data_IF_270205632697
#
_entry.id   IF_270205632697
#
_cell.length_a   1.000
_cell.length_b   1.000
_cell.length_c   1.000
_cell.angle_alpha   90.00
_cell.angle_beta   90.00
_cell.angle_gamma   90.00
#
_symmetry.space_group_name_H-M   'P 1'
#
loop_
_entity.id
_entity.type
_entity.pdbx_description
1 polymer ?
#
# COMPACT_ATOMS: atom_id res chain seq x y z
N UNK A 1 61.84 32.71 30.43
CA UNK A 1 61.58 31.16 29.90
C UNK A 1 60.31 30.80 29.48
N UNK A 2 59.45 30.83 28.50
CA UNK A 2 58.10 31.02 27.97
C UNK A 2 58.16 29.70 28.26
N UNK A 3 56.58 29.13 28.79
CA UNK A 3 56.30 28.04 29.34
C UNK A 3 55.65 27.30 27.88
N UNK A 4 56.63 25.93 27.91
CA UNK A 4 56.25 25.22 26.70
C UNK A 4 54.67 24.98 27.00
N UNK A 5 53.96 25.03 27.95
CA UNK A 5 52.38 24.85 27.38
C UNK A 5 51.61 25.83 27.05
N UNK A 6 52.44 27.21 26.72
CA UNK A 6 51.83 28.27 26.21
C UNK A 6 52.00 28.34 24.61
N UNK A 7 53.04 27.62 24.06
CA UNK A 7 53.24 27.55 22.96
C UNK A 7 52.40 26.56 22.16
N UNK A 8 52.45 25.15 23.20
CA UNK A 8 51.75 24.05 22.55
C UNK A 8 50.03 24.77 22.17
N UNK A 9 49.10 25.31 23.63
CA UNK A 9 48.31 26.65 23.33
C UNK A 9 47.86 27.03 22.18
N UNK A 10 49.14 27.61 21.96
CA UNK A 10 48.77 28.61 20.41
C UNK A 10 49.25 27.76 19.09
N UNK A 11 49.78 26.68 19.36
CA UNK A 11 49.88 26.10 18.06
C UNK A 11 49.00 25.09 17.88
N UNK A 12 48.10 24.48 18.81
CA UNK A 12 46.82 23.87 18.83
C UNK A 12 45.38 25.05 17.97
N UNK A 13 45.60 26.27 18.89
CA UNK A 13 44.53 27.35 18.13
C UNK A 13 44.49 27.92 16.87
N UNK A 14 46.40 27.94 16.51
CA UNK A 14 46.67 28.14 14.85
C UNK A 14 46.18 27.04 13.98
N UNK A 15 46.59 25.89 14.83
CA UNK A 15 46.01 24.29 13.22
C UNK A 15 44.69 25.00 13.19
N UNK A 16 43.63 24.73 14.60
CA UNK A 16 42.44 25.32 14.44
C UNK A 16 41.63 25.87 13.43
N UNK A 17 42.28 27.13 13.94
CA UNK A 17 42.09 28.20 12.83
C UNK A 17 41.91 28.12 11.18
N UNK A 18 43.57 27.40 11.36
CA UNK A 18 44.15 26.82 10.02
C UNK A 18 42.79 25.82 9.31
N UNK A 19 42.25 24.62 9.86
CA UNK A 19 41.52 24.06 9.78
C UNK A 19 40.38 24.28 9.00
N UNK A 20 39.92 25.60 9.39
CA UNK A 20 38.17 26.09 10.01
C UNK A 20 38.64 26.94 8.66
N UNK A 21 39.45 27.45 8.39
CA UNK A 21 39.64 28.55 6.84
C UNK A 21 40.05 27.57 5.90
N UNK A 22 40.38 25.96 5.42
CA UNK A 22 40.42 25.55 4.44
C UNK A 22 39.15 24.85 4.45
N UNK A 23 38.42 24.63 5.72
CA UNK A 23 37.33 23.98 5.10
C UNK A 23 35.75 24.81 4.48
N UNK A 24 36.65 26.31 5.09
CA UNK A 24 35.15 27.11 4.33
C UNK A 24 36.07 27.77 3.14
N UNK A 25 37.49 27.60 2.37
CA UNK A 25 37.39 27.70 1.09
C UNK A 25 36.71 26.72 0.47
N UNK A 26 37.18 25.29 0.56
CA UNK A 26 36.49 24.15 0.23
C UNK A 26 34.37 24.57 0.02
N UNK A 27 33.94 24.90 0.90
CA UNK A 27 32.86 25.02 0.72
C UNK A 27 32.28 25.91 -0.03
N UNK A 28 33.30 27.22 0.08
CA UNK A 28 32.57 27.99 -0.99
C UNK A 28 33.29 27.95 -2.41
N UNK A 29 33.73 27.21 -2.80
CA UNK A 29 34.38 27.02 -4.16
C UNK A 29 33.42 25.74 -4.26
N UNK A 30 32.82 24.75 -3.25
CA UNK A 30 31.59 24.05 -3.85
C UNK A 30 30.47 24.98 -4.45
N UNK A 31 30.27 25.80 -3.37
CA UNK A 31 29.02 26.27 -3.42
C UNK A 31 28.71 27.17 -4.80
N UNK A 32 29.95 27.97 -5.10
CA UNK A 32 30.03 28.77 -6.26
C UNK A 32 29.68 27.30 -7.62
N UNK A 33 30.59 26.43 -8.00
CA UNK A 33 30.38 25.17 -9.16
C UNK A 33 29.15 25.28 -8.46
N UNK A 34 28.38 24.60 -7.93
CA UNK A 34 26.79 24.32 -7.50
C UNK A 34 25.80 25.30 -7.90
N UNK A 35 26.17 26.84 -8.05
CA UNK A 35 25.34 27.96 -7.68
C UNK A 35 25.58 28.16 -9.64
N UNK A 36 27.04 27.53 -10.36
CA UNK A 36 26.56 27.80 -11.63
C UNK A 36 25.75 26.45 -12.35
N UNK A 37 25.60 25.13 -11.70
CA UNK A 37 24.62 24.14 -12.18
C UNK A 37 23.58 25.14 -11.93
N UNK A 38 22.99 25.22 -10.80
CA UNK A 38 21.72 25.78 -10.58
C UNK A 38 21.34 27.11 -11.80
N UNK A 39 22.09 27.82 -12.43
CA UNK A 39 21.87 29.08 -12.96
C UNK A 39 21.71 28.27 -14.39
N UNK A 40 22.25 27.24 -15.04
CA UNK A 40 21.67 26.64 -16.00
C UNK A 40 20.27 26.35 -16.03
N UNK A 41 19.79 25.37 -14.73
CA UNK A 41 18.34 25.15 -14.68
C UNK A 41 17.31 26.00 -14.80
N UNK A 42 18.32 27.33 -13.74
CA UNK A 42 17.27 29.01 -14.14
C UNK A 42 17.24 29.35 -15.50
N UNK A 43 18.05 28.81 -16.83
CA UNK A 43 17.96 29.35 -17.97
C UNK A 43 16.95 28.33 -18.70
N UNK A 44 17.26 26.71 -18.19
CA UNK A 44 15.89 26.07 -19.12
C UNK A 44 15.08 26.53 -18.73
N UNK A 45 14.50 26.97 -17.10
CA UNK A 45 12.91 26.99 -16.90
C UNK A 45 12.55 28.75 -17.35
N UNK A 46 13.61 29.76 -17.91
CA UNK A 46 13.33 31.10 -18.72
C UNK A 46 12.97 30.93 -19.68
N UNK A 47 13.54 29.79 -20.65
CA UNK A 47 13.60 29.41 -21.61
C UNK A 47 12.11 28.50 -22.31
N UNK A 48 11.91 27.67 -21.09
CA UNK A 48 10.38 27.33 -21.19
C UNK A 48 9.45 27.66 -19.60
N UNK A 49 8.88 28.61 -19.86
CA UNK A 49 8.16 29.21 -18.55
C UNK A 49 7.26 28.52 -18.14
N UNK A 50 7.89 28.40 -16.26
CA UNK A 50 6.79 28.02 -15.10
C UNK A 50 6.89 28.51 -14.02
N UNK A 51 5.80 28.46 -13.27
CA UNK A 51 5.77 28.57 -12.51
C UNK A 51 6.46 27.33 -11.28
N UNK A 52 7.78 27.74 -10.57
CA UNK A 52 7.94 26.60 -9.58
C UNK A 52 7.89 27.24 -7.37
N UNK A 53 7.81 25.96 -7.55
CA UNK A 53 8.03 26.27 -5.31
C UNK A 53 9.29 26.58 -5.28
N UNK A 54 9.76 27.44 -4.54
CA UNK A 54 10.99 27.82 -3.94
C UNK A 54 11.46 27.27 -3.68
N UNK A 55 10.92 26.21 -3.09
CA UNK A 55 11.60 25.03 -1.94
C UNK A 55 11.85 24.24 -2.71
N UNK A 56 11.41 23.72 -4.42
CA UNK A 56 11.69 23.05 -4.88
C UNK A 56 13.49 23.18 -5.84
N UNK A 57 13.42 24.90 -5.74
CA UNK A 57 14.70 25.22 -6.38
C UNK A 57 15.78 25.30 -5.36
N UNK A 58 15.44 25.21 -4.04
CA UNK A 58 16.26 25.40 -2.65
C UNK A 58 16.29 23.77 -2.46
N UNK A 59 15.58 22.83 -2.17
CA UNK A 59 15.86 21.77 -2.06
C UNK A 59 17.15 20.66 -3.15
N UNK A 60 16.66 21.48 -4.74
CA UNK A 60 17.66 20.99 -5.76
C UNK A 60 19.56 21.80 -5.20
N UNK A 61 19.67 22.99 -5.14
CA UNK A 61 20.49 23.65 -4.81
C UNK A 61 21.13 22.24 -3.51
N UNK A 62 20.77 22.61 -2.49
CA UNK A 62 20.94 21.42 -1.20
C UNK A 62 21.43 20.28 -1.56
N UNK A 63 20.68 19.79 -2.70
CA UNK A 63 21.09 18.26 -2.66
C UNK A 63 22.43 18.12 -3.90
N UNK A 64 22.37 19.20 -4.68
CA UNK A 64 23.69 18.96 -5.16
C UNK A 64 24.80 19.38 -4.38
N UNK A 65 24.79 20.69 -3.39
CA UNK A 65 25.75 20.86 -2.34
C UNK A 65 26.12 19.37 -1.74
N UNK A 66 25.45 18.56 -1.38
CA UNK A 66 25.29 17.27 -0.78
C UNK A 66 26.04 15.87 -1.82
N UNK A 67 25.63 16.32 -2.75
CA UNK A 67 26.58 15.45 -3.91
C UNK A 67 27.36 15.55 -4.46
N UNK A 68 28.29 17.02 -4.00
CA UNK A 68 29.26 17.32 -4.26
C UNK A 68 30.30 17.20 -2.90
N UNK A 69 29.92 16.25 -1.75
CA UNK A 69 30.88 15.43 -1.03
C UNK A 69 30.67 16.46 0.49
N UNK A 70 29.68 17.43 0.38
CA UNK A 70 29.16 18.32 1.78
C UNK A 70 28.07 17.64 2.49
N UNK A 71 28.36 17.28 3.54
CA UNK A 71 27.32 16.66 4.80
C UNK A 71 26.21 17.43 5.11
N UNK A 72 26.62 18.55 5.83
CA UNK A 72 25.98 19.79 6.29
C UNK A 72 26.18 20.98 5.67
N UNK A 73 24.70 21.54 5.18
CA UNK A 73 24.62 22.86 4.56
C UNK A 73 24.66 23.60 5.71
N UNK A 74 25.55 24.88 5.06
CA UNK A 74 25.34 25.76 6.25
C UNK A 74 24.20 26.14 5.88
N UNK A 75 23.70 27.34 7.42
CA UNK A 75 21.80 27.91 7.38
C UNK A 75 22.24 29.05 6.55
N UNK A 76 23.27 29.86 6.49
CA UNK A 76 22.80 31.46 5.43
C UNK A 76 22.82 30.57 3.69
N UNK A 77 23.64 29.90 3.51
CA UNK A 77 23.51 29.25 1.79
C UNK A 77 21.86 28.96 1.63
N UNK A 78 20.94 28.52 1.66
CA UNK A 78 19.48 28.64 1.87
C UNK A 78 18.59 30.16 2.04
N UNK A 79 19.11 30.80 3.17
CA UNK A 79 19.10 31.89 3.27
C UNK A 79 19.12 32.99 1.93
N UNK A 80 20.58 33.26 1.73
CA UNK A 80 21.04 33.70 0.56
C UNK A 80 20.59 33.65 -0.70
N UNK A 81 20.40 32.39 -0.91
CA UNK A 81 20.20 31.73 -2.35
C UNK A 81 18.90 32.89 -3.25
N UNK A 82 17.43 33.19 -2.45
CA UNK A 82 16.62 34.02 -2.72
C UNK A 82 17.79 35.11 -3.42
N UNK A 83 18.21 35.68 -2.69
CA UNK A 83 19.41 36.82 -2.50
C UNK A 83 20.03 37.30 -4.22
N UNK A 84 21.00 35.83 -3.71
CA UNK A 84 21.63 35.48 -5.02
C UNK A 84 20.84 35.84 -6.51
N UNK A 85 19.43 35.08 -6.38
CA UNK A 85 19.12 34.83 -7.96
C UNK A 85 18.01 36.17 -8.28
N UNK A 86 17.66 37.27 -7.08
CA UNK A 86 17.12 38.47 -7.41
C UNK A 86 18.05 39.28 -7.80
N UNK A 87 19.01 39.33 -7.86
CA UNK A 87 20.49 40.06 -8.31
C UNK A 87 21.07 39.76 -9.43
N UNK A 88 21.24 38.33 -9.67
CA UNK A 88 21.59 37.98 -10.96
C UNK A 88 20.41 38.31 -12.01
N UNK A 89 18.87 37.57 -12.17
CA UNK A 89 18.04 37.51 -12.46
C UNK A 89 16.95 38.97 -12.48
N UNK A 90 17.10 39.47 -11.89
CA UNK A 90 16.35 40.89 -11.34
C UNK A 90 14.93 40.77 -11.69
N UNK A 91 14.49 41.80 -12.89
CA UNK A 91 12.90 41.30 -13.32
C UNK A 91 13.26 40.51 -14.58
N UNK A 92 13.45 39.60 -14.65
CA UNK A 92 13.00 38.21 -15.47
C UNK A 92 12.58 37.69 -14.84
N UNK A 93 12.45 37.36 -13.68
CA UNK A 93 11.52 36.86 -11.98
C UNK A 93 10.94 37.30 -11.32
N UNK A 94 9.75 36.50 -10.71
CA UNK A 94 8.94 37.59 -9.56
C UNK A 94 8.52 36.77 -8.51
N UNK A 95 8.79 37.00 -7.24
CA UNK A 95 8.34 35.83 -6.40
C UNK A 95 7.23 36.19 -5.41
N UNK A 96 6.50 35.06 -5.52
CA UNK A 96 4.86 35.46 -5.06
C UNK A 96 4.47 34.80 -3.77
N UNK A 97 4.07 34.91 -2.59
CA UNK A 97 3.85 34.34 -1.51
C UNK A 97 2.45 33.40 -1.84
N UNK A 98 1.77 32.28 -1.80
CA UNK A 98 0.56 32.00 -1.84
C UNK A 98 -0.56 32.07 -0.55
N UNK A 99 -1.15 31.81 -0.48
CA UNK A 99 -2.46 32.05 0.93
C UNK A 99 -2.09 31.03 2.13
N UNK A 100 -0.91 29.94 1.41
CA UNK A 100 -0.20 29.10 2.71
C UNK A 100 1.69 29.68 3.13
N UNK A 101 1.37 30.87 3.08
CA UNK A 101 3.08 31.24 3.09
C UNK A 101 3.97 30.53 2.39
N UNK A 102 3.97 29.75 1.41
CA UNK A 102 4.74 28.95 0.65
C UNK A 102 5.30 30.00 -0.42
N UNK A 103 6.40 31.03 -0.83
CA UNK A 103 6.54 31.48 -2.06
C UNK A 103 7.08 30.61 -3.25
N UNK A 104 5.99 31.16 -3.94
CA UNK A 104 6.56 31.09 -5.94
C UNK A 104 7.13 31.65 -6.49
N UNK A 105 8.07 31.25 -7.55
CA UNK A 105 8.95 32.03 -8.34
C UNK A 105 8.29 31.97 -10.00
N UNK A 106 7.67 33.24 -10.18
CA UNK A 106 7.44 33.14 -11.55
C UNK A 106 8.67 33.85 -12.48
N UNK A 107 8.90 33.50 -13.69
CA UNK A 107 9.49 34.12 -14.82
C UNK A 107 8.35 35.48 -15.17
N UNK A 108 8.64 36.42 -15.58
CA UNK A 108 7.94 37.44 -16.17
C UNK A 108 7.73 37.64 -17.55
N UNK A 109 8.43 36.58 -18.30
CA UNK A 109 8.16 36.24 -19.45
C UNK A 109 6.85 35.76 -19.70
N UNK A 110 6.23 34.99 -18.68
CA UNK A 110 4.83 34.66 -18.56
C UNK A 110 3.90 36.06 -18.61
N UNK A 111 2.75 35.93 -19.73
CA UNK A 111 1.57 36.48 -19.24
C UNK A 111 0.56 36.36 -18.31
N UNK A 112 -0.17 37.00 -18.42
CA UNK A 112 -1.80 36.78 -17.30
C UNK A 112 -2.31 35.56 -17.97
N UNK A 113 -2.25 35.81 -19.41
CA UNK A 113 -3.40 34.66 -19.99
C UNK A 113 -2.57 33.52 -19.94
N UNK A 114 -1.68 33.71 -20.03
CA UNK A 114 -0.44 31.97 -19.74
C UNK A 114 -0.89 31.44 -18.53
N UNK A 115 -0.75 31.96 -17.48
CA UNK A 115 -0.89 31.68 -16.14
C UNK A 115 -2.60 31.18 -15.95
N UNK A 116 -3.48 32.08 -16.61
CA UNK A 116 -4.80 31.60 -16.39
C UNK A 116 -4.92 30.12 -17.07
N UNK A 117 -4.19 30.11 -18.50
CA UNK A 117 -4.16 28.72 -18.97
C UNK A 117 -3.80 28.02 -18.99
N UNK A 118 -2.66 28.21 -17.92
CA UNK A 118 -1.97 27.08 -16.99
C UNK A 118 -2.68 26.30 -16.03
N UNK A 119 -3.81 27.58 -15.59
CA UNK A 119 -4.75 26.96 -14.00
C UNK A 119 -5.43 26.26 -14.77
N UNK A 120 -6.14 26.62 -15.61
CA UNK A 120 -7.10 26.05 -16.07
C UNK A 120 -7.23 24.16 -16.67
N UNK A 121 -6.13 24.77 -17.51
CA UNK A 121 -5.21 22.60 -17.66
C UNK A 121 -5.23 22.26 -16.68
N UNK A 122 -4.48 22.53 -15.43
CA UNK A 122 -4.26 21.97 -13.98
C UNK A 122 -5.73 21.99 -13.31
N UNK A 123 -6.78 22.86 -13.03
CA UNK A 123 -7.88 22.31 -12.74
C UNK A 123 -9.11 21.33 -13.64
N UNK A 124 -8.48 21.08 -15.36
CA UNK A 124 -9.21 19.94 -16.11
C UNK A 124 -8.69 19.17 -15.68
N UNK A 125 -7.12 18.89 -15.30
CA UNK A 125 -6.64 17.21 -14.59
C UNK A 125 -6.58 16.88 -13.51
N UNK A 126 -6.67 17.68 -12.23
CA UNK A 126 -7.30 17.68 -11.07
C UNK A 126 -8.87 17.12 -11.38
N UNK A 127 -9.78 17.80 -11.71
CA UNK A 127 -11.41 16.93 -12.14
C UNK A 127 -11.09 15.97 -12.46
N UNK A 128 -10.31 15.78 -13.70
CA UNK A 128 -10.53 14.21 -14.42
C UNK A 128 -10.08 13.22 -13.74
N UNK A 129 -8.95 13.41 -12.68
CA UNK A 129 -8.49 12.34 -11.89
C UNK A 129 -9.14 12.23 -10.44
N UNK A 130 -9.85 13.19 -9.78
CA UNK A 130 -11.47 13.16 -8.98
C UNK A 130 -12.42 12.37 -9.55
N UNK A 131 -12.78 12.80 -10.90
CA UNK A 131 -14.16 11.85 -11.09
C UNK A 131 -13.26 10.44 -11.75
N UNK A 132 -12.22 9.77 -12.12
CA UNK A 132 -11.71 8.81 -12.61
C UNK A 132 -11.46 7.88 -11.43
N UNK A 133 -10.96 8.43 -10.39
CA UNK A 133 -11.10 7.79 -8.78
C UNK A 133 -12.12 6.87 -9.06
N UNK A 134 -13.50 6.94 -8.99
CA UNK A 134 -14.83 6.56 -8.74
C UNK A 134 -15.39 5.69 -9.40
N UNK A 135 -14.74 5.76 -10.70
CA UNK A 135 -15.41 4.91 -11.80
C UNK A 135 -14.12 4.17 -11.67
N UNK A 136 -13.19 4.34 -11.59
CA UNK A 136 -11.87 2.97 -11.67
C UNK A 136 -12.27 2.22 -10.19
N UNK A 137 -12.39 3.02 -9.73
CA UNK A 137 -12.70 2.01 -7.73
C UNK A 137 -13.97 0.92 -7.94
N UNK A 138 -14.91 1.28 -9.03
CA UNK A 138 -16.32 0.56 -9.17
C UNK A 138 -15.74 -0.79 -10.40
N UNK A 139 -14.99 0.03 -11.34
CA UNK A 139 -14.56 -0.91 -12.45
C UNK A 139 -13.60 -2.08 -11.50
N UNK A 140 -12.93 -1.85 -10.61
CA UNK A 140 -11.50 -2.46 -9.95
C UNK A 140 -12.76 -3.88 -9.56
N UNK A 141 -13.68 -3.35 -8.77
CA UNK A 141 -14.54 -4.27 -7.46
C UNK A 141 -16.13 -4.90 -8.51
N UNK A 142 -16.32 -4.78 -9.64
CA UNK A 142 -16.62 -5.39 -10.86
C UNK A 142 -15.46 -6.70 -11.37
N UNK A 143 -14.59 -6.40 -11.36
CA UNK A 143 -13.26 -6.97 -12.31
C UNK A 143 -13.09 -8.35 -10.73
N UNK A 144 -13.04 -7.83 -9.70
CA UNK A 144 -12.70 -9.05 -8.61
C UNK A 144 -14.06 -9.60 -8.52
N UNK A 145 -15.09 -9.00 -7.99
CA UNK A 145 -16.26 -9.78 -8.05
C UNK A 145 -16.51 -10.99 -9.35
N UNK A 146 -16.31 -10.41 -10.33
CA UNK A 146 -16.76 -11.09 -11.38
C UNK A 146 -15.84 -12.70 -11.70
N UNK A 147 -14.51 -12.49 -11.26
CA UNK A 147 -13.23 -13.46 -11.13
C UNK A 147 -13.94 -14.65 -9.80
N UNK A 148 -14.36 -13.99 -8.41
CA UNK A 148 -14.82 -14.75 -7.84
C UNK A 148 -16.08 -15.54 -8.03
N UNK A 149 -17.09 -14.79 -9.01
CA UNK A 149 -18.37 -15.80 -9.37
C UNK A 149 -17.95 -16.74 -10.15
N UNK A 150 -16.98 -16.76 -11.07
CA UNK A 150 -16.44 -17.76 -11.71
C UNK A 150 -16.20 -19.07 -11.15
N UNK A 151 -15.93 -19.05 -9.57
CA UNK A 151 -15.43 -19.80 -8.94
C UNK A 151 -16.60 -21.39 -8.31
N UNK A 152 -17.91 -19.77 -8.68
CA UNK A 152 -19.11 -21.14 -8.52
C UNK A 152 -19.45 -22.39 -9.32
N UNK A 153 -18.82 -22.17 -10.17
CA UNK A 153 -19.45 -23.57 -11.21
C UNK A 153 -17.95 -24.79 -11.25
N UNK A 154 -17.15 -24.52 -10.12
CA UNK A 154 -16.31 -25.50 -9.57
C UNK A 154 -16.45 -26.23 -8.45
N UNK A 155 -17.75 -25.98 -7.42
CA UNK A 155 -17.94 -26.74 -6.23
C UNK A 155 -19.18 -27.71 -6.11
N UNK A 156 -18.31 -28.92 -6.16
CA UNK A 156 -18.75 -30.34 -6.10
C UNK A 156 -19.70 -30.10 -4.79
N UNK A 157 -20.49 -30.82 -4.93
CA UNK A 157 -21.45 -30.71 -3.79
C UNK A 157 -21.89 -32.57 -3.54
N UNK A 158 -21.28 -33.56 -2.62
CA UNK A 158 -20.74 -32.83 -0.92
C UNK A 158 -19.32 -32.94 -1.29
N UNK A 159 -18.38 -31.85 -1.02
CA UNK A 159 -17.05 -31.52 -1.03
C UNK A 159 -16.34 -32.99 -0.64
N UNK A 160 -15.25 -33.43 -1.24
CA UNK A 160 -14.42 -34.18 -0.60
C UNK A 160 -13.10 -33.65 0.26
N UNK A 161 -12.69 -34.93 0.59
CA UNK A 161 -11.27 -34.16 1.57
C UNK A 161 -10.56 -33.37 0.68
N UNK A 162 -10.10 -33.54 -0.53
CA UNK A 162 -9.07 -32.84 -1.56
C UNK A 162 -9.92 -31.64 -1.83
N UNK A 163 -11.19 -31.75 -1.64
CA UNK A 163 -11.56 -30.19 -1.96
C UNK A 163 -11.40 -29.22 -0.69
N UNK A 164 -11.58 -29.72 0.41
CA UNK A 164 -11.22 -29.42 1.85
C UNK A 164 -9.59 -29.04 1.98
N UNK A 165 -8.96 -29.38 1.73
CA UNK A 165 -7.50 -29.36 1.63
C UNK A 165 -7.12 -28.04 1.11
N UNK A 166 -6.93 -27.27 -0.05
CA UNK A 166 -6.81 -26.14 -0.70
C UNK A 166 -7.45 -25.13 -1.30
N UNK A 167 -7.50 -24.07 -0.85
CA UNK A 167 -8.51 -23.04 -1.39
C UNK A 167 -7.67 -22.01 -1.96
N UNK A 168 -7.80 -21.80 -3.27
CA UNK A 168 -7.35 -21.60 -4.93
C UNK A 168 -7.59 -19.75 -4.41
N UNK A 169 -7.52 -18.80 -4.03
CA UNK A 169 -8.06 -17.60 -3.87
C UNK A 169 -7.65 -16.95 -5.51
N UNK A 170 -8.56 -16.38 -6.01
CA UNK A 170 -8.29 -15.38 -7.68
C UNK A 170 -7.41 -14.36 -7.13
N UNK A 171 -6.44 -14.23 -8.20
CA UNK A 171 -5.50 -12.96 -8.52
C UNK A 171 -5.86 -11.70 -7.72
N UNK A 172 -6.69 -11.52 -8.55
CA UNK A 172 -6.66 -9.85 -8.15
C UNK A 172 -7.69 -9.60 -6.80
N UNK A 173 -7.93 -11.01 -5.98
CA UNK A 173 -8.13 -10.68 -4.81
C UNK A 173 -7.33 -10.96 -3.66
N UNK A 174 -6.60 -11.93 -4.70
CA UNK A 174 -4.86 -11.47 -3.22
C UNK A 174 -4.27 -10.01 -3.66
N UNK A 175 -4.57 -9.82 -4.65
CA UNK A 175 -3.35 -8.44 -5.22
C UNK A 175 -4.61 -7.35 -4.33
N UNK A 176 -5.88 -7.12 -4.07
CA UNK A 176 -6.72 -6.34 -3.65
C UNK A 176 -6.47 -6.56 -2.12
N UNK A 177 -6.34 -7.99 -1.39
CA UNK A 177 -6.28 -8.28 -0.02
C UNK A 177 -4.85 -7.50 0.49
N UNK A 178 -3.99 -8.01 -0.48
CA UNK A 178 -2.69 -7.34 0.03
C UNK A 178 -2.41 -6.20 -0.28
N UNK A 179 -2.78 -5.21 -1.25
CA UNK A 179 -2.80 -4.29 -1.26
C UNK A 179 -3.28 -3.16 -0.29
N UNK A 180 -4.52 -3.46 0.75
CA UNK A 180 -5.82 -3.28 1.34
C UNK A 180 -4.92 -3.44 2.94
N UNK A 181 -4.55 -4.79 3.30
CA UNK A 181 -3.74 -4.80 4.22
C UNK A 181 -2.44 -4.19 4.85
N UNK A 182 -1.46 -3.77 3.63
CA UNK A 182 -0.48 -3.20 3.72
C UNK A 182 -0.32 -1.89 3.35
N UNK A 183 -1.42 -1.07 2.70
CA UNK A 183 -1.60 0.29 2.06
C UNK A 183 -0.56 0.70 1.16
N UNK A 184 0.09 -0.44 0.45
CA UNK A 184 1.26 -0.12 -0.80
C UNK A 184 1.21 -1.64 -1.70
N UNK A 185 1.57 -1.07 -2.85
CA UNK A 185 1.85 -1.82 -3.80
C UNK A 185 2.88 -3.03 -4.26
N UNK A 186 3.96 -2.93 -3.07
CA UNK A 186 5.13 -4.06 -3.04
C UNK A 186 4.16 -5.66 -3.20
N UNK A 187 5.15 -6.54 -3.67
CA UNK A 187 4.51 -8.04 -4.36
C UNK A 187 4.99 -8.34 -2.89
N UNK A 188 6.14 -8.30 -2.23
CA UNK A 188 6.99 -9.00 -0.89
C UNK A 188 5.72 -8.59 0.14
N UNK A 189 5.23 -9.51 1.18
CA UNK A 189 4.34 -8.99 2.33
C UNK A 189 5.13 -10.11 3.54
N UNK A 190 4.91 -9.96 4.90
CA UNK A 190 5.29 -10.83 6.05
C UNK A 190 4.24 -11.62 6.12
N UNK A 191 4.79 -12.76 6.74
CA UNK A 191 3.69 -13.65 7.24
C UNK A 191 2.39 -13.94 7.98
N UNK A 192 2.50 -12.26 8.87
CA UNK A 192 1.65 -12.28 9.46
C UNK A 192 0.26 -11.71 8.33
N UNK A 193 0.96 -10.68 7.15
CA UNK A 193 -0.23 -10.12 6.24
C UNK A 193 -0.57 -11.53 5.37
N UNK A 194 -0.01 -12.74 5.17
CA UNK A 194 0.21 -14.17 4.28
C UNK A 194 -1.26 -14.56 4.94
N UNK A 195 -0.97 -14.35 6.18
CA UNK A 195 -2.42 -15.48 7.09
C UNK A 195 -3.73 -14.57 7.28
N UNK A 196 -3.39 -13.42 7.03
CA UNK A 196 -4.47 -12.53 7.07
C UNK A 196 -5.13 -12.68 5.67
N UNK A 197 -4.87 -12.50 4.45
CA UNK A 197 -5.00 -13.10 2.80
C UNK A 197 -5.78 -14.14 3.34
N UNK A 198 -4.96 -14.90 3.65
CA UNK A 198 -5.73 -16.07 3.84
C UNK A 198 -6.52 -16.50 4.82
N UNK A 199 -6.58 -15.84 5.66
CA UNK A 199 -8.23 -16.11 6.52
C UNK A 199 -8.93 -15.25 5.53
N UNK A 200 -9.09 -14.08 4.87
CA UNK A 200 -10.09 -13.35 4.29
C UNK A 200 -10.42 -13.68 3.36
N UNK A 201 -9.28 -14.00 2.55
CA UNK A 201 -10.07 -14.72 1.00
C UNK A 201 -11.61 -15.82 1.09
N UNK A 202 -11.19 -16.83 1.72
CA UNK A 202 -12.51 -17.85 2.06
C UNK A 202 -13.99 -16.80 2.02
N UNK A 203 -13.59 -16.05 3.66
CA UNK A 203 -15.02 -14.84 3.88
C UNK A 203 -14.95 -14.21 2.37
N UNK A 204 -14.56 -13.50 2.07
CA UNK A 204 -14.33 -12.97 0.97
C UNK A 204 -15.52 -13.55 -0.30
N UNK A 205 -14.71 -14.91 -1.00
CA UNK A 205 -14.91 -15.47 -1.69
C UNK A 205 -16.62 -16.12 -1.17
N UNK A 206 -17.01 -16.62 0.01
CA UNK A 206 -17.86 -16.97 0.13
C UNK A 206 -19.41 -15.73 0.34
N UNK A 207 -18.86 -14.59 0.55
CA UNK A 207 -19.58 -13.01 0.85
C UNK A 207 -20.03 -12.75 -0.83
N UNK A 208 -19.00 -12.81 -1.74
CA UNK A 208 -19.46 -12.33 -3.00
C UNK A 208 -20.01 -13.20 -3.97
N UNK A 209 -20.03 -14.50 -3.36
CA UNK A 209 -20.62 -15.59 -3.84
C UNK A 209 -22.15 -16.08 -3.46
N UNK A 210 -22.79 -14.73 -2.36
CA UNK A 210 -23.71 -15.01 -1.63
C UNK A 210 -24.15 -16.24 -0.96
N UNK A 211 -22.77 -16.90 -0.01
CA UNK A 211 -22.81 -18.34 -0.17
C UNK A 211 -23.22 -19.48 -1.06
N UNK A 212 -23.15 -19.57 -2.65
CA UNK A 212 -23.26 -20.30 -3.40
C UNK A 212 -21.95 -21.24 -3.34
N UNK A 213 -20.94 -20.45 -3.25
CA UNK A 213 -19.69 -20.92 -2.89
C UNK A 213 -19.46 -21.64 -1.40
N UNK A 214 -18.97 -22.77 -0.84
CA UNK A 214 -18.41 -23.31 -0.38
C UNK A 214 -17.49 -23.56 0.32
N UNK A 215 -16.62 -22.30 1.07
CA UNK A 215 -15.33 -22.21 1.40
C UNK A 215 -14.35 -23.61 2.22
N UNK A 216 -13.65 -23.85 2.30
CA UNK A 216 -13.04 -24.83 3.32
C UNK A 216 -13.30 -24.33 4.43
N UNK A 217 -12.88 -22.86 4.98
CA UNK A 217 -13.44 -22.77 6.14
C UNK A 217 -14.77 -22.52 6.43
N UNK A 218 -15.57 -22.03 5.70
CA UNK A 218 -16.93 -22.06 6.35
C UNK A 218 -17.77 -23.33 6.27
N UNK A 219 -16.94 -24.50 6.03
CA UNK A 219 -17.21 -25.82 5.90
C UNK A 219 -16.39 -26.49 7.18
N UNK A 220 -15.03 -26.56 7.60
CA UNK A 220 -14.06 -26.93 8.48
C UNK A 220 -14.01 -26.72 9.79
N UNK A 221 -14.61 -24.99 9.88
CA UNK A 221 -14.67 -24.49 11.31
C UNK A 221 -16.39 -24.74 11.96
N UNK A 222 -17.19 -25.43 11.14
CA UNK A 222 -18.36 -25.94 11.79
C UNK A 222 -18.51 -27.36 12.16
N UNK A 223 -17.65 -28.13 11.58
CA UNK A 223 -17.35 -29.43 11.73
C UNK A 223 -16.25 -29.64 12.47
N UNK A 224 -15.13 -28.77 12.91
CA UNK A 224 -14.30 -28.51 14.11
C UNK A 224 -15.03 -28.40 15.29
N UNK A 225 -16.24 -27.26 15.50
CA UNK A 225 -16.68 -27.38 16.56
C UNK A 225 -17.61 -28.63 16.92
N UNK A 226 -18.03 -29.46 15.94
CA UNK A 226 -18.99 -30.42 16.24
C UNK A 226 -18.23 -31.39 16.93
N UNK A 227 -17.11 -31.56 16.55
CA UNK A 227 -15.86 -32.22 17.19
C UNK A 227 -15.12 -31.84 18.60
N UNK A 228 -15.47 -30.69 18.95
CA UNK A 228 -15.02 -30.39 19.99
C UNK A 228 -15.82 -30.16 21.54
N UNK A 229 -17.58 -29.73 20.76
CA UNK A 229 -18.16 -29.04 21.83
C UNK A 229 -19.27 -30.05 22.36
N UNK A 230 -20.22 -29.93 23.62
CA UNK A 230 -21.33 -30.26 23.69
C UNK A 230 -22.63 -29.53 23.51
N UNK A 231 -22.04 -28.04 23.01
CA UNK A 231 -22.78 -27.16 23.11
C UNK A 231 -22.69 -26.95 21.34
N UNK A 232 -22.88 -27.60 20.45
CA UNK A 232 -22.41 -27.53 19.17
C UNK A 232 -23.29 -26.72 18.44
N UNK A 233 -25.03 -26.64 18.54
CA UNK A 233 -26.25 -26.18 17.82
C UNK A 233 -25.71 -24.65 17.98
N UNK A 234 -25.75 -24.24 19.39
CA UNK A 234 -25.56 -22.75 19.42
C UNK A 234 -24.64 -21.52 18.95
N UNK A 235 -23.39 -22.90 19.31
CA UNK A 235 -22.28 -22.13 18.54
C UNK A 235 -22.06 -21.86 16.88
N UNK A 236 -22.77 -22.91 16.30
CA UNK A 236 -22.97 -22.82 14.85
C UNK A 236 -23.56 -22.19 14.50
N UNK A 237 -24.66 -21.96 14.96
CA UNK A 237 -25.52 -20.52 14.97
C UNK A 237 -25.00 -19.00 15.20
N UNK A 238 -23.80 -19.66 15.92
CA UNK A 238 -23.01 -18.19 16.13
C UNK A 238 -22.63 -17.67 14.75
N UNK A 239 -21.47 -19.00 14.65
CA UNK A 239 -20.97 -18.42 13.79
C UNK A 239 -21.52 -18.40 12.22
N UNK A 240 -22.79 -19.22 12.02
CA UNK A 240 -23.36 -18.70 10.89
C UNK A 240 -23.68 -17.46 10.57
N UNK A 241 -24.49 -16.84 11.55
CA UNK A 241 -24.71 -15.39 12.01
C UNK A 241 -23.51 -14.67 11.75
N UNK A 242 -22.65 -14.52 12.26
CA UNK A 242 -21.35 -13.96 12.18
C UNK A 242 -20.52 -13.93 10.21
N UNK A 243 -21.29 -14.94 9.32
CA UNK A 243 -20.87 -15.14 8.34
C UNK A 243 -19.73 -16.17 8.05
N UNK A 244 -18.86 -17.02 9.20
CA UNK A 244 -17.74 -17.40 9.37
C UNK A 244 -18.32 -18.99 9.27
N UNK A 245 -19.39 -19.40 8.64
CA UNK A 245 -19.52 -20.83 8.98
C UNK A 245 -21.29 -21.01 8.06
N UNK A 246 -21.38 -22.41 7.40
CA UNK A 246 -22.53 -23.06 7.15
C UNK A 246 -23.43 -23.01 8.72
N UNK A 247 -24.74 -23.08 8.07
CA UNK A 247 -25.93 -23.38 9.10
C UNK A 247 -25.33 -24.78 9.38
N UNK A 248 -26.24 -25.06 10.82
CA UNK A 248 -26.31 -26.31 11.22
C UNK A 248 -26.90 -27.45 10.51
N UNK A 249 -27.92 -27.12 9.56
CA UNK A 249 -28.89 -28.05 8.94
C UNK A 249 -27.62 -28.41 7.57
N UNK A 250 -27.14 -27.20 7.11
CA UNK A 250 -26.23 -27.73 5.83
C UNK A 250 -24.94 -28.15 6.28
N UNK A 251 -24.78 -28.32 7.51
CA UNK A 251 -23.90 -29.70 7.97
C UNK A 251 -24.38 -30.65 7.48
N UNK A 252 -24.87 -30.54 8.65
CA UNK A 252 -25.99 -32.50 8.63
C UNK A 252 -26.69 -32.94 7.03
N UNK A 253 -26.60 -31.63 6.35
CA UNK A 253 -26.87 -32.41 5.00
C UNK A 253 -25.22 -32.86 3.95
N UNK A 254 -24.29 -32.29 4.62
CA UNK A 254 -22.85 -32.91 4.15
C UNK A 254 -22.42 -34.09 4.93
N UNK A 255 -22.81 -34.15 5.91
CA UNK A 255 -23.01 -35.58 6.68
C UNK A 255 -23.59 -36.70 6.22
N UNK A 256 -24.48 -36.31 5.59
CA UNK A 256 -26.10 -37.28 4.90
C UNK A 256 -25.33 -37.58 3.85
N UNK A 257 -24.65 -36.64 2.55
CA UNK A 257 -24.37 -37.15 1.89
C UNK A 257 -23.05 -37.65 1.71
N UNK A 258 -22.13 -37.38 2.64
CA UNK A 258 -21.14 -38.42 2.70
C UNK A 258 -21.06 -39.74 3.62
N UNK A 259 -22.12 -40.03 4.18
CA UNK A 259 -22.65 -40.83 4.51
C UNK A 259 -23.44 -42.13 3.59
N UNK A 260 -24.11 -41.61 2.48
CA UNK A 260 -24.80 -42.03 1.86
C UNK A 260 -23.88 -42.93 1.04
N UNK A 261 -22.80 -42.03 0.10
CA UNK A 261 -21.65 -41.89 -0.56
C UNK A 261 -20.91 -43.10 -0.13
N UNK A 262 -20.44 -43.35 1.25
CA UNK A 262 -19.63 -44.31 2.01
C UNK A 262 -20.60 -45.88 1.61
N UNK A 263 -22.14 -45.44 2.25
CA UNK A 263 -22.70 -46.88 2.06
C UNK A 263 -22.77 -47.18 0.51
N UNK A 264 -23.27 -46.33 -0.27
CA UNK A 264 -22.66 -46.72 -1.65
C UNK A 264 -21.67 -47.49 -2.09
N UNK A 265 -20.62 -46.74 -2.05
CA UNK A 265 -18.97 -47.35 -1.98
C UNK A 265 -18.76 -48.74 -1.46
N UNK A 266 -19.55 -49.07 0.38
CA UNK A 266 -19.51 -50.37 1.08
C UNK A 266 -20.06 -51.52 0.33
N UNK A 267 -21.64 -50.89 -0.35
CA UNK A 267 -22.11 -51.77 -0.84
C UNK A 267 -21.07 -52.43 -1.86
N UNK A 268 -20.22 -52.34 -2.54
CA UNK A 268 -19.21 -52.59 -3.92
C UNK A 268 -18.07 -53.43 -2.77
N UNK A 269 -17.74 -53.43 -1.86
CA UNK A 269 -16.89 -53.84 -1.41
C UNK A 269 -17.73 -54.66 0.01
N UNK A 270 -18.20 -55.27 0.30
CA UNK A 270 -19.25 -56.00 1.14
C UNK A 270 -18.85 -55.30 2.87
N UNK A 271 -18.83 -54.19 3.17
CA UNK A 271 -19.33 -53.70 4.28
C UNK A 271 -20.44 -53.96 4.75
N UNK A 272 -20.05 -54.60 6.13
CA UNK A 272 -21.40 -55.38 6.88
C UNK A 272 -22.06 -54.23 7.87
N UNK A 273 -22.89 -53.37 7.32
CA UNK A 273 -23.80 -52.42 8.14
C UNK A 273 -24.42 -53.15 9.22
N UNK A 274 -24.15 -52.88 10.61
CA UNK A 274 -24.84 -53.73 11.20
C UNK A 274 -26.01 -53.92 11.16
N UNK A 275 -27.18 -54.94 11.33
CA UNK A 275 -28.70 -55.10 10.85
C UNK A 275 -29.76 -54.47 11.45
N UNK A 276 -29.72 -54.24 12.69
CA UNK A 276 -30.27 -52.76 13.26
C UNK A 276 -30.39 -51.54 13.32
N UNK A 277 -29.41 -50.92 11.81
CA UNK A 277 -29.35 -49.74 11.42
C UNK A 277 -30.60 -49.93 9.95
N UNK A 278 -32.09 -49.52 10.23
CA UNK A 278 -32.99 -49.62 9.02
C UNK A 278 -33.66 -48.79 8.91
N UNK A 279 -33.05 -48.64 7.38
CA UNK A 279 -33.59 -47.16 6.51
C UNK A 279 -35.12 -47.06 6.83
N UNK A 280 -35.12 -46.01 7.34
CA UNK A 280 -36.30 -45.42 7.51
C UNK A 280 -36.78 -45.63 8.78
N UNK A 281 -35.70 -45.92 10.07
CA UNK A 281 -36.22 -46.02 11.38
C UNK A 281 -36.11 -44.65 11.96
N UNK A 282 -36.34 -43.53 12.06
CA UNK A 282 -36.81 -42.54 12.92
C UNK A 282 -36.83 -42.45 14.19
N UNK A 283 -36.30 -43.63 14.93
CA UNK A 283 -36.33 -42.99 15.91
C UNK A 283 -36.45 -42.09 16.73
N UNK A 284 -37.31 -40.75 17.18
CA UNK A 284 -37.72 -39.95 17.94
C UNK A 284 -37.39 -40.57 19.66
N UNK A 285 -36.43 -39.84 19.93
CA UNK A 285 -35.62 -40.09 21.69
C UNK A 285 -36.48 -38.73 22.04
N UNK A 286 -37.38 -39.71 22.85
CA UNK A 286 -38.18 -38.50 23.94
C UNK A 286 -37.15 -37.98 24.83
#
# INVERSE_FOLDING_TARGET
>A
MVSTRTVIVQQYEIAETTLEEQEFQKYAIVEEAVFSELTKYMEELLDNPKVVRFIEVTSRYVQCIKNNGVSEVESHTKKNLRRKLENLYGSKIHFVSNDSGHLLMLPNSMSRDDLVRMNDQLSAKLKAIETCSDKNLITAACIIRNENLQLQSGNVWPPTPEDLSEFHLPKNTHLFLQSLLRGDNRIQHSSRVSRLIWSFGPDFTHAVTEGKFKTPKHILLPFALESLSRIVVELTKLLNRCGHGLSYSQIGEIETAIAMQTISAGEEQHLVIPRNIVANAFTHLA
#
